data_IF_196958223102
#
_entry.id   IF_196958223102
#
_cell.length_a   1.000
_cell.length_b   1.000
_cell.length_c   1.000
_cell.angle_alpha   90.00
_cell.angle_beta   90.00
_cell.angle_gamma   90.00
#
_symmetry.space_group_name_H-M   'P 1'
#
loop_
_entity.id
_entity.type
_entity.pdbx_description
1 polymer ?
#
# COMPACT_ATOMS: atom_id res chain seq x y z
N UNK A 1 -23.80 -79.86 19.92
CA UNK A 1 -24.85 -79.46 19.21
C UNK A 1 -24.03 -78.94 18.16
N UNK A 2 -24.70 -79.10 16.80
CA UNK A 2 -24.69 -78.39 15.69
C UNK A 2 -25.57 -77.63 15.15
N UNK A 3 -24.69 -76.47 14.29
CA UNK A 3 -25.77 -75.97 13.47
C UNK A 3 -24.77 -74.49 12.69
N UNK A 4 -23.94 -74.66 11.67
CA UNK A 4 -24.59 -74.49 10.39
C UNK A 4 -24.89 -73.11 9.84
N UNK A 5 -24.08 -72.59 8.80
CA UNK A 5 -24.31 -72.28 7.74
C UNK A 5 -24.55 -70.71 7.67
N UNK A 6 -23.91 -69.84 7.29
CA UNK A 6 -24.17 -69.45 5.34
C UNK A 6 -23.24 -68.62 4.89
N UNK A 7 -22.52 -69.11 3.81
CA UNK A 7 -21.54 -68.17 3.15
C UNK A 7 -22.66 -66.82 2.33
N UNK A 8 -21.95 -66.14 2.41
CA UNK A 8 -22.96 -64.81 1.21
C UNK A 8 -21.85 -64.02 0.85
N UNK A 9 -21.07 -64.53 -0.58
CA UNK A 9 -20.00 -63.55 -1.22
C UNK A 9 -21.13 -62.57 -1.95
N UNK A 10 -20.44 -61.64 -1.40
CA UNK A 10 -21.00 -60.49 -2.13
C UNK A 10 -19.73 -59.57 -2.86
N UNK A 11 -19.39 -60.15 -4.29
CA UNK A 11 -18.01 -59.11 -5.16
C UNK A 11 -19.16 -57.94 -5.23
N UNK A 12 -18.88 -56.56 -4.94
CA UNK A 12 -18.84 -55.16 -5.40
C UNK A 12 -17.71 -54.46 -5.82
N UNK A 13 -18.02 -54.33 -7.45
CA UNK A 13 -16.28 -53.68 -8.07
C UNK A 13 -16.45 -51.84 -7.26
N UNK A 14 -15.49 -51.62 -6.73
CA UNK A 14 -15.24 -50.30 -6.48
C UNK A 14 -14.13 -49.48 -7.80
N UNK A 15 -14.83 -48.82 -8.66
CA UNK A 15 -14.49 -48.13 -9.67
C UNK A 15 -13.23 -47.28 -8.82
N UNK A 16 -12.45 -47.18 -8.75
CA UNK A 16 -11.26 -45.93 -8.27
C UNK A 16 -11.55 -45.04 -9.58
N UNK A 17 -12.35 -44.38 -9.82
CA UNK A 17 -12.56 -42.61 -10.29
C UNK A 17 -10.76 -41.75 -9.30
N UNK A 18 -9.66 -42.16 -9.66
CA UNK A 18 -8.55 -41.08 -9.40
C UNK A 18 -8.91 -39.94 -10.02
N UNK A 19 -9.57 -38.71 -9.27
CA UNK A 19 -9.70 -37.78 -9.15
C UNK A 19 -8.29 -37.02 -8.93
N UNK A 20 -7.50 -36.42 -9.62
CA UNK A 20 -6.78 -35.66 -9.58
C UNK A 20 -7.14 -34.57 -9.16
N UNK A 21 -7.19 -34.00 -7.92
CA UNK A 21 -7.75 -32.68 -7.61
C UNK A 21 -6.53 -31.86 -7.50
N UNK A 22 -6.22 -30.80 -8.55
CA UNK A 22 -4.80 -30.08 -8.66
C UNK A 22 -5.10 -29.62 -7.42
N UNK A 23 -4.70 -29.21 -6.33
CA UNK A 23 -4.04 -27.88 -5.49
C UNK A 23 -3.42 -27.04 -6.23
N UNK A 24 -4.11 -26.13 -7.05
CA UNK A 24 -3.43 -24.75 -7.01
C UNK A 24 -3.16 -23.98 -5.88
N UNK A 25 -1.81 -24.27 -5.64
CA UNK A 25 -1.56 -23.56 -4.14
C UNK A 25 -1.18 -22.35 -5.03
N UNK A 26 -2.22 -21.63 -4.83
CA UNK A 26 -1.77 -20.00 -5.35
C UNK A 26 -1.08 -19.27 -4.09
N UNK A 27 0.25 -19.00 -4.63
CA UNK A 27 1.52 -18.54 -3.63
C UNK A 27 1.14 -16.99 -3.45
N UNK A 28 -0.30 -16.83 -2.58
CA UNK A 28 -0.25 -15.68 -2.30
C UNK A 28 0.74 -14.65 -1.37
N UNK A 29 1.87 -14.00 -2.51
CA UNK A 29 2.88 -12.90 -2.40
C UNK A 29 2.30 -12.50 -1.14
N UNK A 30 3.66 -12.57 -0.39
CA UNK A 30 3.19 -11.42 0.93
C UNK A 30 2.99 -10.16 0.77
N UNK A 31 2.14 -9.35 1.59
CA UNK A 31 1.88 -8.59 1.20
C UNK A 31 2.93 -7.12 1.08
N UNK A 32 4.21 -7.59 1.93
CA UNK A 32 5.52 -6.76 1.87
C UNK A 32 6.01 -6.69 0.80
N UNK A 33 6.15 -7.89 0.02
CA UNK A 33 7.04 -8.31 -1.35
C UNK A 33 6.64 -7.09 -2.28
N UNK A 34 5.61 -6.84 -2.16
CA UNK A 34 5.31 -5.76 -3.56
C UNK A 34 5.74 -3.97 -2.68
N UNK A 35 6.15 -3.73 -1.30
CA UNK A 35 6.69 -2.50 -0.65
C UNK A 35 8.28 -2.57 -1.00
N UNK A 36 8.41 -0.96 -0.75
CA UNK A 36 9.94 -0.47 -0.16
C UNK A 36 10.32 -0.69 1.08
N UNK A 37 11.22 -1.25 1.42
CA UNK A 37 11.62 -1.17 2.70
C UNK A 37 12.19 0.51 3.33
N UNK A 38 11.79 1.42 3.89
CA UNK A 38 11.55 2.65 4.36
C UNK A 38 12.63 2.33 5.60
N UNK A 39 12.80 1.49 6.51
CA UNK A 39 13.72 1.33 7.52
C UNK A 39 14.98 2.55 7.23
N UNK A 40 14.93 3.40 8.40
CA UNK A 40 16.37 4.50 8.09
C UNK A 40 15.88 5.67 7.43
N UNK A 41 15.31 5.61 6.51
CA UNK A 41 14.14 7.10 5.86
C UNK A 41 13.23 7.59 6.63
N UNK A 42 12.77 6.66 7.13
CA UNK A 42 11.47 7.26 8.29
C UNK A 42 11.97 7.59 9.40
N UNK A 43 11.53 7.48 10.74
CA UNK A 43 11.29 8.09 12.15
C UNK A 43 10.18 7.36 12.68
N UNK A 44 10.23 5.63 13.09
CA UNK A 44 9.62 5.23 13.97
C UNK A 44 9.51 5.90 15.63
N UNK A 45 8.18 6.28 16.18
CA UNK A 45 8.14 6.82 16.84
C UNK A 45 6.92 5.79 17.38
N UNK A 46 7.60 4.75 19.02
CA UNK A 46 7.22 4.01 19.97
C UNK A 46 6.88 4.73 21.16
N UNK A 47 5.47 4.90 21.63
CA UNK A 47 4.84 5.01 22.62
C UNK A 47 3.94 4.19 23.76
N UNK A 48 4.86 3.79 24.84
CA UNK A 48 3.58 3.06 25.73
C UNK A 48 3.03 3.80 26.24
N UNK A 49 1.44 3.18 25.98
CA UNK A 49 0.30 3.47 26.30
C UNK A 49 -0.76 2.77 27.53
N UNK A 50 0.11 2.00 27.58
CA UNK A 50 -0.17 1.01 28.82
C UNK A 50 0.34 -0.27 29.68
N UNK A 51 0.08 -0.51 30.77
CA UNK A 51 1.04 -1.89 30.93
C UNK A 51 -0.27 -2.49 31.89
N UNK A 52 -0.94 -3.80 31.61
CA UNK A 52 -1.54 -4.70 32.07
C UNK A 52 -0.09 -5.72 33.06
N UNK A 53 -0.28 -5.45 34.56
CA UNK A 53 1.11 -6.07 35.28
C UNK A 53 0.19 -8.04 35.58
N UNK A 54 -1.13 -7.65 35.60
CA UNK A 54 -1.70 -9.09 35.89
C UNK A 54 -1.59 -9.92 34.76
N UNK A 55 -1.93 -9.41 33.68
CA UNK A 55 -1.37 -10.25 32.09
C UNK A 55 -0.44 -10.13 31.54
N UNK A 56 1.18 -9.40 31.95
CA UNK A 56 1.94 -8.59 31.30
C UNK A 56 1.84 -8.57 30.64
N UNK A 57 0.87 -7.56 29.78
CA UNK A 57 0.29 -6.96 28.78
C UNK A 57 1.13 -5.93 28.29
N UNK A 58 1.87 -5.29 27.31
CA UNK A 58 2.18 -3.98 26.79
C UNK A 58 1.49 -3.78 25.93
N UNK A 59 1.11 -2.08 26.19
CA UNK A 59 0.57 -2.01 24.88
C UNK A 59 1.14 -0.77 24.56
N UNK A 60 1.83 -0.32 23.04
CA UNK A 60 2.44 0.46 22.67
C UNK A 60 1.31 0.95 21.50
N UNK A 61 1.74 2.10 20.95
CA UNK A 61 1.38 3.37 19.80
C UNK A 61 2.50 3.26 19.22
N UNK A 62 2.45 2.93 17.95
CA UNK A 62 3.39 2.88 16.80
C UNK A 62 3.15 3.63 16.08
N UNK A 63 3.75 4.53 15.65
CA UNK A 63 3.51 6.15 14.16
C UNK A 63 4.67 6.07 13.67
N UNK A 64 4.61 6.62 12.50
CA UNK A 64 5.78 6.88 11.71
C UNK A 64 6.02 8.35 10.98
N UNK A 65 6.87 8.86 11.09
CA UNK A 65 7.52 10.06 10.99
C UNK A 65 7.77 9.92 9.48
N UNK A 66 7.12 10.92 8.28
CA UNK A 66 8.65 10.68 7.42
C UNK A 66 9.21 11.85 7.03
N UNK A 67 11.00 11.09 7.42
CA UNK A 67 11.59 12.13 6.72
C UNK A 67 12.60 12.16 5.56
N UNK A 68 11.65 11.52 4.54
CA UNK A 68 12.24 11.77 3.04
C UNK A 68 11.76 12.72 3.02
N UNK A 69 12.04 13.53 1.43
CA UNK A 69 11.71 14.70 0.63
C UNK A 69 9.95 14.09 -0.06
N UNK A 70 10.16 13.15 -0.78
CA UNK A 70 8.79 12.48 -0.94
C UNK A 70 7.56 12.19 -0.27
N UNK A 71 6.09 12.46 -0.62
CA UNK A 71 5.06 11.76 0.17
C UNK A 71 5.20 10.07 0.24
N UNK A 72 4.69 10.20 1.29
CA UNK A 72 4.33 8.29 1.04
C UNK A 72 2.88 8.01 0.68
N UNK A 73 2.81 6.51 0.59
CA UNK A 73 1.35 6.17 0.14
C UNK A 73 0.92 6.18 2.01
N UNK A 74 -0.31 6.66 2.33
CA UNK A 74 -0.64 6.10 3.73
C UNK A 74 -0.79 4.83 4.06
N UNK A 75 -2.17 4.48 2.83
CA UNK A 75 -2.36 3.37 3.44
C UNK A 75 -1.68 2.19 2.72
N UNK A 76 -0.44 2.22 1.99
CA UNK A 76 0.88 1.25 2.50
C UNK A 76 1.52 0.96 2.84
N UNK A 77 1.15 2.00 4.23
CA UNK A 77 2.50 1.62 5.48
C UNK A 77 2.32 0.33 6.10
N UNK A 78 3.36 -0.25 6.47
CA UNK A 78 2.88 -1.21 7.12
C UNK A 78 4.31 -1.20 7.97
N UNK A 79 4.40 -1.40 9.12
CA UNK A 79 5.37 -1.52 10.60
C UNK A 79 5.54 -3.18 11.09
N UNK A 80 6.50 -3.76 10.64
CA UNK A 80 7.00 -5.10 10.70
C UNK A 80 7.88 -5.07 12.64
N UNK A 81 7.40 -5.93 13.53
CA UNK A 81 8.29 -6.02 14.39
C UNK A 81 9.44 -6.93 14.37
N UNK A 82 10.64 -6.43 14.42
CA UNK A 82 12.03 -7.07 13.39
C UNK A 82 12.11 -7.94 15.02
N UNK A 83 12.37 -7.34 15.56
CA UNK A 83 13.30 -7.87 16.97
C UNK A 83 12.44 -7.09 18.38
N UNK A 84 12.94 -7.77 19.62
CA UNK A 84 12.68 -7.47 20.69
C UNK A 84 14.33 -7.65 21.35
N UNK A 85 14.90 -6.54 22.03
CA UNK A 85 15.79 -6.06 22.42
C UNK A 85 16.26 -5.69 24.03
N UNK A 86 17.59 -5.80 24.56
CA UNK A 86 17.63 -5.04 25.67
C UNK A 86 16.60 -5.50 27.10
N UNK A 87 16.47 -7.34 27.19
CA UNK A 87 15.94 -7.70 28.05
C UNK A 87 17.26 -7.60 29.14
N UNK A 88 16.56 -7.00 30.37
CA UNK A 88 16.89 -7.29 31.16
C UNK A 88 17.54 -8.16 32.12
N UNK A 89 19.33 -8.05 32.26
CA UNK A 89 19.77 -9.58 32.74
C UNK A 89 20.69 -10.19 31.62
N UNK A 90 20.29 -9.92 30.20
CA UNK A 90 20.78 -10.37 28.97
C UNK A 90 21.56 -9.57 28.53
N UNK A 91 23.11 -9.45 29.07
CA UNK A 91 23.80 -8.78 27.86
C UNK A 91 24.49 -9.53 26.75
N UNK A 92 24.11 -10.73 26.39
CA UNK A 92 24.51 -11.81 25.20
C UNK A 92 24.11 -11.17 23.66
N UNK A 93 22.98 -9.71 23.89
CA UNK A 93 22.62 -9.09 22.35
C UNK A 93 23.35 -8.40 21.52
N UNK A 94 24.20 -7.75 22.29
CA UNK A 94 25.52 -7.08 21.58
C UNK A 94 26.70 -7.59 20.97
N UNK A 95 26.41 -9.52 21.24
CA UNK A 95 27.48 -10.07 20.80
C UNK A 95 26.53 -11.15 19.70
N UNK A 96 25.51 -11.49 19.80
CA UNK A 96 24.79 -12.45 19.08
C UNK A 96 23.66 -11.90 18.26
N UNK A 97 23.29 -10.57 17.87
CA UNK A 97 22.35 -9.59 17.78
C UNK A 97 20.76 -10.68 17.30
N UNK A 98 20.75 -11.60 18.48
CA UNK A 98 19.70 -12.30 18.02
C UNK A 98 18.50 -11.44 18.77
N UNK A 99 17.39 -12.09 17.92
CA UNK A 99 15.82 -11.28 18.35
C UNK A 99 15.64 -12.51 19.64
N UNK A 100 14.95 -11.82 20.72
CA UNK A 100 14.20 -12.66 21.36
C UNK A 100 12.55 -12.23 21.49
N UNK A 101 12.28 -12.24 20.32
CA UNK A 101 10.55 -11.97 19.77
C UNK A 101 9.93 -13.76 19.93
N UNK A 102 10.98 -14.90 19.79
CA UNK A 102 9.97 -15.71 20.24
C UNK A 102 9.36 -16.46 21.70
N UNK A 103 10.11 -15.15 22.16
CA UNK A 103 9.68 -15.17 24.16
C UNK A 103 8.57 -14.41 24.37
N UNK A 104 7.80 -13.69 23.40
CA UNK A 104 6.92 -12.74 23.55
C UNK A 104 5.35 -13.46 22.94
N UNK A 105 4.56 -13.15 23.25
CA UNK A 105 3.08 -12.97 22.30
C UNK A 105 2.77 -11.73 21.76
N UNK A 106 2.68 -11.76 20.01
CA UNK A 106 2.46 -10.26 19.91
C UNK A 106 1.02 -10.11 19.41
N UNK A 107 -0.13 -9.84 20.06
CA UNK A 107 -1.62 -9.76 19.95
C UNK A 107 -2.25 -8.69 18.78
N UNK A 108 -3.25 -8.96 17.77
CA UNK A 108 -3.84 -8.30 17.41
C UNK A 108 -3.05 -7.65 15.83
N UNK A 109 -2.02 -8.63 15.81
CA UNK A 109 -1.23 -8.12 14.30
C UNK A 109 -2.51 -8.96 13.42
N UNK A 110 -1.83 -7.82 11.69
CA UNK A 110 -2.52 -8.21 11.18
C UNK A 110 -2.29 -9.11 9.80
N UNK A 111 -1.02 -9.94 10.18
CA UNK A 111 -0.24 -10.90 9.60
C UNK A 111 1.10 -11.35 10.24
N UNK A 112 1.57 -11.95 9.66
CA UNK A 112 3.04 -12.70 9.31
C UNK A 112 4.05 -12.66 8.30
N UNK A 113 4.85 -11.51 8.29
CA UNK A 113 6.25 -12.23 6.89
C UNK A 113 6.87 -13.45 6.76
N UNK A 114 6.93 -13.84 5.96
CA UNK A 114 7.62 -14.95 5.70
C UNK A 114 8.69 -15.38 6.63
N UNK A 115 8.99 -14.56 7.09
CA UNK A 115 9.93 -14.85 8.20
C UNK A 115 9.57 -15.01 9.29
N UNK A 116 8.08 -14.80 9.58
CA UNK A 116 7.15 -15.02 11.15
C UNK A 116 7.38 -14.07 11.46
N UNK A 117 7.48 -12.97 11.08
CA UNK A 117 7.98 -11.67 12.23
C UNK A 117 6.21 -11.05 12.01
N UNK A 118 5.97 -10.52 12.83
CA UNK A 118 4.37 -9.96 12.97
C UNK A 118 4.07 -8.43 12.26
N UNK A 119 3.36 -8.27 11.79
CA UNK A 119 3.47 -6.96 10.85
C UNK A 119 1.77 -6.40 11.54
N UNK A 120 2.06 -4.71 11.35
CA UNK A 120 0.87 -4.12 11.58
C UNK A 120 0.42 -3.41 10.23
N UNK A 121 -0.55 -3.01 9.83
CA UNK A 121 -1.41 -1.71 9.03
C UNK A 121 -1.32 -0.32 9.94
N UNK A 122 -0.79 0.24 9.33
CA UNK A 122 -0.52 1.95 9.85
C UNK A 122 -1.84 2.44 9.78
N UNK A 123 -3.03 2.84 10.71
CA UNK A 123 -4.23 3.25 10.16
C UNK A 123 -4.31 3.99 9.22
N UNK A 124 -5.45 4.20 7.99
CA UNK A 124 -5.23 5.70 7.24
C UNK A 124 -5.60 6.92 8.09
N UNK A 125 -4.74 7.99 7.13
CA UNK A 125 -4.62 9.18 8.08
C UNK A 125 -5.79 9.97 7.21
N UNK A 126 -6.37 11.34 7.90
CA UNK A 126 -7.09 12.35 6.77
C UNK A 126 -6.74 12.47 5.48
N UNK A 127 -5.41 12.46 5.18
CA UNK A 127 -5.05 12.44 3.71
C UNK A 127 -4.40 10.77 2.77
N UNK A 128 -4.50 10.99 2.09
CA UNK A 128 -4.32 9.65 0.86
C UNK A 128 -2.38 9.52 1.08
N UNK A 129 -1.87 10.53 1.59
CA UNK A 129 -0.32 10.74 1.37
C UNK A 129 0.24 11.41 2.76
N UNK A 130 1.10 10.42 3.23
CA UNK A 130 1.98 10.92 4.04
C UNK A 130 3.28 11.87 4.38
N UNK A 131 2.93 13.30 3.92
CA UNK A 131 3.59 14.49 3.43
C UNK A 131 4.93 14.33 3.95
N UNK A 132 5.95 14.75 3.48
CA UNK A 132 7.23 15.20 4.59
C UNK A 132 7.41 15.97 5.88
N UNK A 133 8.09 15.07 6.33
CA UNK A 133 8.02 15.75 7.85
C UNK A 133 6.37 16.08 8.68
N UNK A 134 5.31 14.80 8.39
CA UNK A 134 4.63 15.03 9.26
C UNK A 134 4.31 13.22 10.13
N UNK A 135 3.92 13.39 10.55
CA UNK A 135 3.67 11.63 11.32
C UNK A 135 2.22 11.20 10.83
N UNK A 136 2.28 9.71 10.87
CA UNK A 136 0.82 9.31 10.56
C UNK A 136 0.40 8.82 11.93
N UNK A 137 -0.94 8.28 11.41
CA UNK A 137 -2.03 7.55 12.75
C UNK A 137 -0.60 6.37 13.47
N UNK A 138 -1.28 5.86 14.92
CA UNK A 138 -0.85 5.25 15.20
C UNK A 138 -1.35 3.65 14.83
N UNK A 139 -0.24 2.79 14.74
CA UNK A 139 -0.96 1.10 14.94
C UNK A 139 -0.57 1.35 16.15
N UNK A 140 -1.89 0.46 17.11
CA UNK A 140 -1.60 -0.02 18.18
C UNK A 140 -1.04 -1.50 18.02
N UNK A 141 -0.35 -1.87 18.92
CA UNK A 141 0.37 -2.92 19.10
C UNK A 141 0.77 -3.37 20.57
N UNK A 142 0.50 -4.68 20.77
CA UNK A 142 -0.12 -5.48 22.00
C UNK A 142 1.17 -6.59 22.24
N UNK A 143 1.93 -6.57 23.05
CA UNK A 143 3.22 -7.74 23.67
C UNK A 143 3.06 -8.04 25.11
N UNK A 144 2.42 -9.83 24.96
CA UNK A 144 2.38 -9.82 26.82
C UNK A 144 3.85 -10.45 26.69
N UNK A 145 4.08 -10.33 28.05
CA UNK A 145 5.74 -11.06 28.43
C UNK A 145 5.56 -12.06 29.42
N UNK A 146 5.48 -13.38 28.29
CA UNK A 146 5.52 -14.67 29.36
C UNK A 146 6.43 -14.77 30.37
N UNK A 147 7.43 -14.04 30.33
CA UNK A 147 8.53 -14.54 31.19
C UNK A 147 9.00 -13.65 32.12
N UNK A 148 7.53 -12.57 32.03
CA UNK A 148 7.91 -11.22 32.97
C UNK A 148 9.10 -10.56 33.35
N UNK A 149 9.49 -10.46 31.72
CA UNK A 149 10.87 -9.49 31.74
C UNK A 149 10.89 -8.09 32.11
N UNK A 150 11.68 -7.71 33.29
CA UNK A 150 11.11 -6.21 33.45
C UNK A 150 11.38 -5.09 32.88
N UNK A 151 12.24 -5.15 32.08
CA UNK A 151 12.36 -4.12 30.45
C UNK A 151 13.05 -4.90 29.42
N UNK A 152 12.54 -4.38 28.27
CA UNK A 152 12.47 -5.01 27.27
C UNK A 152 12.52 -3.66 25.76
N UNK A 153 12.89 -4.17 24.82
CA UNK A 153 12.84 -2.80 23.78
C UNK A 153 12.03 -3.32 22.39
N UNK A 154 11.33 -3.00 22.18
CA UNK A 154 10.39 -3.44 20.42
C UNK A 154 11.58 -2.66 19.58
N UNK A 155 11.79 -3.37 18.36
CA UNK A 155 12.57 -2.63 17.46
C UNK A 155 11.82 -3.27 16.20
N UNK A 156 11.11 -2.15 15.08
CA UNK A 156 10.49 -1.96 14.16
C UNK A 156 10.74 -1.63 13.03
N UNK A 157 10.83 -2.45 12.00
CA UNK A 157 11.30 -2.16 10.67
C UNK A 157 9.64 -1.19 9.71
N UNK A 158 10.11 -0.43 9.01
CA UNK A 158 9.06 0.06 7.99
C UNK A 158 8.99 -0.28 6.45
N UNK A 159 7.51 -0.74 6.09
CA UNK A 159 7.47 -1.23 4.52
C UNK A 159 6.32 0.11 3.92
N UNK A 160 6.16 0.26 2.93
CA UNK A 160 5.87 0.91 2.37
C UNK A 160 5.49 1.64 0.62
N UNK A 161 5.35 2.35 0.17
CA UNK A 161 5.72 2.57 -1.10
C UNK A 161 5.25 4.11 -1.07
N UNK A 162 6.19 4.83 -1.95
CA UNK A 162 6.80 6.30 -2.60
C UNK A 162 5.31 6.78 -3.47
N UNK A 163 5.06 7.80 -3.19
CA UNK A 163 3.68 8.37 -4.00
C UNK A 163 4.91 8.53 -5.36
N UNK A 164 4.11 7.94 -6.62
CA UNK A 164 4.90 8.08 -7.95
C UNK A 164 5.05 9.90 -8.19
N UNK A 165 6.09 10.46 -8.91
CA UNK A 165 5.83 11.86 -9.26
C UNK A 165 4.83 11.76 -10.27
N UNK A 166 3.87 12.68 -10.10
CA UNK A 166 2.78 12.99 -10.71
C UNK A 166 2.93 13.11 -12.17
N UNK A 167 2.81 12.14 -13.66
CA UNK A 167 3.28 11.70 -14.30
C UNK A 167 3.07 13.47 -15.00
N UNK A 168 4.45 13.78 -15.59
CA UNK A 168 4.26 15.35 -16.37
C UNK A 168 3.00 15.20 -17.39
N UNK A 169 1.95 15.81 -17.03
CA UNK A 169 0.69 15.85 -17.93
C UNK A 169 1.09 16.05 -18.83
N UNK A 170 1.12 14.76 -19.90
CA UNK A 170 1.30 14.84 -21.22
C UNK A 170 0.72 16.20 -21.75
N UNK A 171 1.18 17.14 -22.18
CA UNK A 171 0.20 18.34 -22.42
C UNK A 171 -1.01 17.71 -23.20
N UNK A 172 -1.90 17.97 -22.97
CA UNK A 172 -3.01 17.13 -23.13
C UNK A 172 -2.84 17.97 -24.66
N UNK A 173 -2.98 16.73 -25.98
CA UNK A 173 -1.97 17.02 -27.28
C UNK A 173 -3.21 18.46 -27.47
N UNK A 174 -2.59 19.05 -27.52
CA UNK A 174 -3.19 20.59 -27.14
C UNK A 174 -4.31 20.17 -28.14
N UNK A 175 -5.38 19.86 -27.39
CA UNK A 175 -6.63 19.91 -28.00
C UNK A 175 -6.65 21.03 -29.31
N UNK A 176 -5.92 20.41 -30.25
CA UNK A 176 -5.25 21.88 -31.54
C UNK A 176 -6.50 22.51 -31.49
N UNK A 177 -6.53 23.69 -31.04
CA UNK A 177 -8.31 24.38 -30.45
C UNK A 177 -8.51 24.35 -31.99
N UNK A 178 -9.66 23.59 -31.70
CA UNK A 178 -10.47 23.38 -32.69
C UNK A 178 -10.79 24.72 -33.50
N UNK A 179 -10.21 24.70 -35.00
CA UNK A 179 -10.07 26.19 -34.81
C UNK A 179 -11.24 26.98 -35.00
N UNK A 180 -11.37 28.29 -34.51
CA UNK A 180 -12.51 29.32 -34.36
C UNK A 180 -12.94 29.90 -35.75
N UNK A 181 -12.63 28.87 -36.87
CA UNK A 181 -12.46 29.11 -38.01
C UNK A 181 -14.32 29.61 -38.66
N UNK A 182 -15.21 28.92 -38.08
CA UNK A 182 -16.49 29.43 -38.20
C UNK A 182 -16.86 30.23 -38.01
N UNK A 183 -16.92 31.35 -37.03
CA UNK A 183 -17.53 32.02 -36.42
C UNK A 183 -16.51 33.88 -36.67
N UNK A 184 -15.31 33.75 -36.92
CA UNK A 184 -14.41 35.00 -37.42
C UNK A 184 -15.11 35.00 -38.78
N UNK A 185 -14.90 33.81 -39.88
CA UNK A 185 -15.57 33.87 -41.32
C UNK A 185 -16.59 35.02 -41.27
N UNK A 186 -17.92 34.42 -40.50
CA UNK A 186 -18.89 35.16 -40.88
C UNK A 186 -19.09 36.32 -40.38
N UNK A 187 -18.25 36.51 -39.37
CA UNK A 187 -18.25 37.85 -39.13
C UNK A 187 -17.04 38.76 -39.76
N UNK A 188 -16.44 38.66 -40.24
CA UNK A 188 -15.63 38.92 -41.56
C UNK A 188 -15.99 39.07 -42.73
N UNK A 189 -17.03 38.20 -43.45
CA UNK A 189 -17.48 38.49 -44.59
C UNK A 189 -18.46 39.69 -44.28
N UNK A 190 -19.23 39.47 -43.40
CA UNK A 190 -20.29 40.72 -43.01
C UNK A 190 -19.97 41.88 -42.99
N UNK A 191 -18.57 42.86 -42.16
CA UNK A 191 -17.61 43.32 -42.59
C UNK A 191 -16.86 43.79 -43.98
N UNK A 192 -16.89 42.63 -44.79
CA UNK A 192 -16.59 43.15 -46.05
C UNK A 192 -18.18 43.62 -46.64
N UNK A 193 -18.38 42.91 -46.34
CA UNK A 193 -20.17 43.27 -47.31
C UNK A 193 -20.52 44.76 -46.81
N UNK A 194 -20.18 45.27 -45.91
CA UNK A 194 -20.33 46.13 -45.39
C UNK A 194 -19.61 47.37 -45.99
N UNK A 195 -18.19 46.79 -45.90
CA UNK A 195 -17.23 47.89 -46.88
C UNK A 195 -17.32 48.00 -48.35
N UNK A 196 -17.76 47.30 -48.91
CA UNK A 196 -17.85 47.29 -50.46
C UNK A 196 -19.49 47.76 -50.61
N UNK A 197 -20.71 47.88 -49.39
CA UNK A 197 -21.83 49.09 -49.67
C UNK A 197 -21.69 50.14 -49.44
N UNK A 198 -20.59 50.49 -48.60
CA UNK A 198 -20.52 51.63 -48.55
C UNK A 198 -19.08 52.32 -49.12
N UNK A 199 -18.47 51.75 -50.09
CA UNK A 199 -18.17 52.17 -50.98
C UNK A 199 -16.46 52.54 -50.41
N UNK A 200 -16.15 51.62 -49.33
CA UNK A 200 -14.58 51.72 -48.97
C UNK A 200 -13.80 51.50 -49.55
N UNK A 201 -14.17 49.90 -49.86
CA UNK A 201 -13.47 48.73 -50.75
C UNK A 201 -14.24 48.91 -52.52
N UNK A 202 -13.17 48.47 -53.40
CA UNK A 202 -13.90 48.28 -54.77
C UNK A 202 -14.01 46.92 -54.78
N UNK A 203 -14.67 45.96 -55.68
CA UNK A 203 -15.14 44.90 -55.99
C UNK A 203 -13.49 44.42 -56.59
N UNK A 204 -12.75 45.18 -57.47
CA UNK A 204 -11.54 44.61 -58.38
C UNK A 204 -10.70 44.64 -56.97
N UNK A 205 -10.46 45.41 -55.78
CA UNK A 205 -9.35 45.36 -55.21
C UNK A 205 -9.71 44.42 -54.08
N UNK A 206 -10.81 43.88 -53.29
CA UNK A 206 -11.73 42.72 -53.13
C UNK A 206 -10.92 41.33 -53.46
N UNK A 207 -11.13 41.76 -54.93
CA UNK A 207 -10.47 40.39 -56.13
C UNK A 207 -9.29 40.02 -56.10
N UNK A 208 -8.72 41.09 -55.77
CA UNK A 208 -7.01 41.05 -55.93
C UNK A 208 -6.70 40.58 -54.20
N UNK A 209 -7.14 40.74 -53.41
CA UNK A 209 -6.56 40.05 -52.25
C UNK A 209 -6.70 38.85 -51.64
N UNK A 210 -8.22 38.44 -52.74
CA UNK A 210 -8.41 36.72 -52.64
C UNK A 210 -7.92 35.83 -53.20
N UNK A 211 -7.26 36.46 -54.57
CA UNK A 211 -6.52 35.59 -55.54
C UNK A 211 -5.20 34.88 -54.06
N UNK A 212 -4.81 33.33 -54.39
CA UNK A 212 -3.83 32.62 -53.91
C UNK A 212 -3.02 32.49 -54.39
#
# INVERSE_FOLDING_TARGET
>A
MQCRGSLFTWLVGAVLCAGAVGFSTDSTASPIDQLTDLTGKVTVIVTLTGRDNFTSEYRYDVSVRNMTADPLVADSLLIVLDKITNLAGEDHEALTNESFLNRFDVLGQDGETDERKPFFRIPPGSTADLVPQTTSRAAAVRIRNRDYVSVFTPAFKVYGNKRPPPEPKQPTAQAQPAAPQRQTDKQTERLLQLLLKKGVITEEEWRKANQP
#
